data_IF_587469675839
#
_entry.id   IF_587469675839
#
_cell.length_a   1.000
_cell.length_b   1.000
_cell.length_c   1.000
_cell.angle_alpha   90.00
_cell.angle_beta   90.00
_cell.angle_gamma   90.00
#
_symmetry.space_group_name_H-M   'P 1'
#
loop_
_entity.id
_entity.type
_entity.pdbx_description
1 polymer ?
#
# COMPACT_ATOMS: atom_id res chain seq x y z
N UNK A 1 1.96 6.13 -11.67
CA UNK A 1 1.30 5.69 -11.03
C UNK A 1 1.24 3.88 -11.09
N UNK A 2 1.12 3.14 -9.75
CA UNK A 2 1.77 2.32 -9.83
C UNK A 2 0.95 0.93 -9.24
N UNK A 3 0.96 -0.18 -9.57
CA UNK A 3 -0.10 -1.75 -9.17
C UNK A 3 0.60 -3.10 -9.21
N UNK A 4 -0.17 -3.47 -8.25
CA UNK A 4 0.47 -4.57 -7.84
C UNK A 4 -1.01 -5.71 -8.06
N UNK A 5 -0.98 -6.80 -8.47
CA UNK A 5 -1.91 -7.98 -8.49
C UNK A 5 -2.08 -8.30 -7.20
N UNK A 6 -3.48 -8.53 -6.43
CA UNK A 6 -2.70 -9.51 -5.36
C UNK A 6 -4.35 -10.74 -6.06
N UNK A 7 -4.44 -11.37 -4.99
CA UNK A 7 -5.36 -12.75 -4.72
C UNK A 7 -6.70 -12.12 -5.38
N UNK A 8 -7.60 -13.00 -5.55
CA UNK A 8 -8.64 -12.80 -5.91
C UNK A 8 -9.18 -11.69 -7.16
N UNK A 9 -8.40 -11.41 -7.85
CA UNK A 9 -9.16 -10.05 -8.67
C UNK A 9 -8.60 -8.90 -8.27
N UNK A 10 -8.22 -8.78 -6.65
CA UNK A 10 -8.13 -7.30 -6.28
C UNK A 10 -6.63 -7.19 -7.13
N UNK A 11 -6.43 -5.88 -6.71
CA UNK A 11 -5.16 -5.38 -6.75
C UNK A 11 -5.12 -4.17 -5.92
N UNK A 12 -3.65 -3.64 -5.92
CA UNK A 12 -3.45 -2.55 -4.77
C UNK A 12 -2.97 -1.73 -5.85
N UNK A 13 -3.39 -0.06 -5.99
CA UNK A 13 -2.86 1.16 -6.80
C UNK A 13 -2.34 1.94 -5.51
N UNK A 14 -0.92 2.54 -6.31
CA UNK A 14 -1.06 3.65 -5.25
C UNK A 14 -0.20 4.30 -6.27
N UNK A 15 -0.76 5.68 -5.48
CA UNK A 15 -0.50 7.10 -6.14
C UNK A 15 0.20 7.99 -5.01
N UNK A 16 0.95 8.70 -5.94
CA UNK A 16 1.67 9.90 -5.03
C UNK A 16 0.85 11.43 -5.34
N UNK A 17 0.66 11.72 -4.44
CA UNK A 17 -0.14 13.43 -3.70
C UNK A 17 1.27 14.07 -3.73
N UNK A 18 1.07 15.34 -3.60
CA UNK A 18 1.99 16.47 -3.08
C UNK A 18 2.80 16.09 -1.54
N UNK A 19 2.35 15.64 -0.63
CA UNK A 19 2.98 14.95 0.98
C UNK A 19 2.44 14.07 1.29
N UNK A 20 1.84 12.89 0.15
CA UNK A 20 0.93 11.81 0.88
C UNK A 20 0.90 10.54 -0.13
N UNK A 21 0.54 9.41 -0.09
CA UNK A 21 0.11 8.78 -0.79
C UNK A 21 -1.05 7.88 -1.00
N UNK A 22 -1.67 7.85 -1.65
CA UNK A 22 -3.27 7.15 -1.66
C UNK A 22 -2.67 5.66 -2.11
N UNK A 23 -3.89 5.05 -1.12
CA UNK A 23 -4.02 3.35 -1.45
C UNK A 23 -4.94 3.31 -1.87
N UNK A 24 -5.29 2.43 -2.48
CA UNK A 24 -6.40 1.76 -3.09
C UNK A 24 -6.54 0.51 -3.66
N UNK A 25 -7.63 0.07 -3.37
CA UNK A 25 -8.17 -1.15 -3.91
C UNK A 25 -8.98 -1.24 -5.10
N UNK A 26 -8.46 -2.09 -6.33
CA UNK A 26 -9.49 -2.55 -7.34
C UNK A 26 -10.05 -3.95 -7.28
N UNK A 27 -11.10 -3.56 -7.18
CA UNK A 27 -11.52 -5.26 -7.40
C UNK A 27 -12.14 -5.68 -9.18
N UNK A 28 -11.46 -5.98 -9.63
CA UNK A 28 -11.69 -6.15 -11.39
C UNK A 28 -12.31 -4.94 -12.14
N UNK A 29 -11.25 -3.69 -11.80
CA UNK A 29 -10.74 -2.49 -12.18
C UNK A 29 -11.81 -1.23 -11.45
N UNK A 30 -12.50 -1.98 -10.43
CA UNK A 30 -13.58 -1.08 -9.40
C UNK A 30 -13.07 -0.72 -8.43
N UNK A 31 -12.56 0.45 -8.10
CA UNK A 31 -12.36 0.98 -6.73
C UNK A 31 -13.38 0.81 -5.58
N UNK A 32 -12.64 -0.04 -4.93
CA UNK A 32 -12.99 -0.65 -3.27
C UNK A 32 -13.22 0.44 -2.39
N UNK A 33 -11.97 0.93 -2.46
CA UNK A 33 -11.63 1.92 -0.98
C UNK A 33 -10.03 2.03 -1.81
N UNK A 34 -10.15 3.71 -0.82
CA UNK A 34 -9.29 4.63 -1.09
C UNK A 34 -9.06 4.91 0.49
N UNK A 35 -7.81 4.78 0.91
CA UNK A 35 -7.07 5.69 2.00
C UNK A 35 -5.54 6.15 1.64
N UNK A 36 -5.39 7.40 2.56
CA UNK A 36 -4.07 8.24 2.36
C UNK A 36 -3.97 8.04 3.27
N UNK A 37 -1.83 8.49 3.33
CA UNK A 37 -1.25 8.32 4.68
C UNK A 37 0.12 9.25 3.77
N UNK A 38 0.25 9.88 5.04
CA UNK A 38 1.35 10.52 5.07
C UNK A 38 3.21 9.94 4.62
N UNK A 39 3.81 10.74 4.06
CA UNK A 39 5.19 9.84 3.69
C UNK A 39 5.52 9.45 4.79
N UNK A 40 5.60 10.38 6.08
CA UNK A 40 6.15 10.16 7.14
C UNK A 40 5.39 8.73 7.62
N UNK A 41 4.13 8.91 8.21
CA UNK A 41 3.71 7.65 8.07
C UNK A 41 4.01 6.56 7.52
N UNK A 42 3.97 6.76 6.19
CA UNK A 42 4.10 5.22 5.20
C UNK A 42 5.46 5.02 5.87
N UNK A 43 6.75 5.28 5.93
CA UNK A 43 7.63 5.47 6.55
C UNK A 43 8.09 4.74 7.51
N UNK A 44 7.57 5.19 8.44
CA UNK A 44 7.49 4.63 9.54
C UNK A 44 7.17 3.18 9.65
N UNK A 45 5.85 3.31 9.12
CA UNK A 45 5.49 1.73 9.00
C UNK A 45 6.69 0.81 8.54
N UNK A 46 7.01 1.03 7.40
CA UNK A 46 8.07 -0.14 6.45
C UNK A 46 9.31 0.02 7.11
N UNK A 47 9.39 0.76 8.43
CA UNK A 47 11.03 0.45 9.50
C UNK A 47 10.40 -0.25 10.65
N UNK A 48 9.36 -0.90 10.73
CA UNK A 48 8.93 -1.39 11.85
C UNK A 48 8.84 -2.90 11.24
N UNK A 49 9.17 -3.57 12.26
CA UNK A 49 8.81 -5.40 11.75
C UNK A 49 7.66 -5.76 12.36
N UNK A 50 7.04 -5.69 13.29
CA UNK A 50 5.42 -5.96 13.36
C UNK A 50 4.34 -4.80 13.61
N UNK A 51 3.87 -4.15 12.53
CA UNK A 51 2.81 -3.20 13.16
C UNK A 51 1.68 -3.31 11.80
N UNK A 52 0.76 -2.35 12.14
CA UNK A 52 -0.39 -1.91 10.95
C UNK A 52 -0.63 -0.60 11.16
N UNK A 53 -0.94 -0.42 9.80
CA UNK A 53 -1.59 1.11 9.35
C UNK A 53 -2.68 1.07 8.68
N UNK A 54 -3.69 1.82 9.14
CA UNK A 54 -5.01 1.73 9.18
C UNK A 54 -5.74 1.54 10.01
N UNK A 55 -7.38 1.27 10.08
CA UNK A 55 -7.92 0.37 11.10
C UNK A 55 -8.74 0.76 10.57
N UNK A 56 -9.32 1.17 9.04
CA UNK A 56 -10.87 0.54 8.39
C UNK A 56 -10.96 -0.64 7.83
N UNK A 57 -11.62 -0.60 6.72
CA UNK A 57 -11.40 -1.75 5.99
C UNK A 57 -10.91 -2.09 5.42
N UNK A 58 -9.42 -1.32 4.87
CA UNK A 58 -8.23 -1.50 4.65
C UNK A 58 -7.54 -1.51 5.83
N UNK A 59 -6.05 -2.25 5.92
CA UNK A 59 -6.06 -2.50 6.70
C UNK A 59 -4.41 -3.04 6.04
N UNK A 60 -3.05 -2.49 6.10
CA UNK A 60 -1.86 -3.22 6.54
C UNK A 60 -1.16 -3.64 7.42
N UNK A 61 -0.59 -4.79 7.31
CA UNK A 61 0.05 -5.47 8.25
C UNK A 61 1.49 -5.99 7.85
N UNK A 62 2.87 -5.31 8.50
CA UNK A 62 4.04 -5.59 8.33
C UNK A 62 4.05 -6.75 8.89
N UNK A 63 4.58 -7.62 8.61
CA UNK A 63 5.31 -8.64 9.32
C UNK A 63 6.65 -9.17 8.67
N UNK A 64 7.63 -9.40 9.60
CA UNK A 64 8.96 -8.97 8.62
C UNK A 64 9.19 -8.90 7.72
N UNK A 65 9.47 -9.63 6.50
CA UNK A 65 9.93 -8.81 5.51
C UNK A 65 8.53 -8.96 4.23
N UNK A 66 7.36 -8.96 4.74
CA UNK A 66 6.25 -8.72 4.14
C UNK A 66 4.80 -7.98 4.36
N UNK A 67 4.64 -7.51 3.43
CA UNK A 67 3.33 -6.40 4.20
C UNK A 67 1.72 -7.52 3.55
N UNK A 68 1.02 -7.59 4.81
CA UNK A 68 -0.25 -8.37 4.22
C UNK A 68 -1.28 -7.12 3.79
N UNK A 69 -1.67 -7.54 2.80
CA UNK A 69 -3.16 -6.82 2.57
C UNK A 69 -4.39 -7.52 2.80
N UNK A 70 -4.94 -6.19 4.24
CA UNK A 70 -6.52 -6.97 4.62
C UNK A 70 -7.42 -6.05 4.02
N UNK A 71 -8.72 -6.50 3.53
CA UNK A 71 -9.96 -5.64 3.16
C UNK A 71 -10.83 -6.38 4.12
N UNK A 72 -11.40 -6.21 4.93
CA UNK A 72 -12.75 -6.36 5.83
C UNK A 72 -11.95 -7.64 6.42
N UNK A 73 -11.25 -7.46 7.18
CA UNK A 73 -10.82 -8.96 8.14
C UNK A 73 -10.23 -9.86 7.06
N UNK A 74 -10.11 -9.94 5.74
CA UNK A 74 -9.77 -11.08 5.11
C UNK A 74 -8.53 -10.42 4.39
N UNK A 75 -7.38 -11.56 5.00
CA UNK A 75 -6.43 -10.63 3.62
C UNK A 75 -6.26 -11.59 2.55
N UNK A 76 -6.13 -10.18 1.33
CA UNK A 76 -5.97 -10.41 -0.11
C UNK A 76 -5.26 -10.63 -0.83
N UNK A 77 -3.75 -10.76 0.00
CA UNK A 77 -2.78 -10.91 -0.66
C UNK A 77 -1.68 -10.01 0.30
N UNK A 78 -0.40 -10.96 -0.35
CA UNK A 78 0.76 -10.54 1.04
C UNK A 78 2.39 -10.07 -0.17
N UNK A 79 2.31 -8.88 0.30
CA UNK A 79 3.22 -8.38 -1.22
C UNK A 79 5.00 -8.45 -0.21
N UNK A 80 5.85 -8.96 -0.69
CA UNK A 80 7.57 -8.98 0.23
C UNK A 80 7.96 -7.21 -0.10
N UNK A 81 8.31 -6.64 1.17
CA UNK A 81 8.00 -5.56 1.60
C UNK A 81 9.17 -4.87 0.71
N UNK A 82 10.15 -5.80 0.28
CA UNK A 82 11.11 -5.01 -1.53
C UNK A 82 10.48 -4.49 -2.39
N UNK A 83 9.27 -4.96 -2.80
CA UNK A 83 8.40 -4.79 -3.80
C UNK A 83 7.59 -3.91 -3.53
N UNK A 84 6.92 -3.72 -2.64
CA UNK A 84 6.05 -2.82 -1.55
C UNK A 84 6.77 -1.38 -1.51
N UNK A 85 8.60 -1.03 -1.56
CA UNK A 85 9.40 -0.34 -1.25
C UNK A 85 9.40 0.41 -2.47
N UNK A 86 9.72 -0.69 -3.50
CA UNK A 86 9.76 -0.19 -4.72
C UNK A 86 8.65 0.43 -5.68
N UNK A 87 7.53 0.03 -5.30
CA UNK A 87 6.73 0.81 -5.73
C UNK A 87 6.37 2.09 -5.56
N UNK A 88 6.54 2.47 -3.81
CA UNK A 88 6.55 3.44 -3.05
C UNK A 88 7.27 4.52 -3.64
N UNK A 89 8.75 3.80 -3.74
CA UNK A 89 10.00 4.78 -4.22
C UNK A 89 9.91 5.14 -6.22
N UNK A 90 9.09 4.31 -6.43
CA UNK A 90 8.68 4.92 -7.95
C UNK A 90 7.78 5.88 -8.13
N UNK A 91 6.89 6.20 -7.22
CA UNK A 91 6.05 7.02 -7.20
C UNK A 91 6.77 8.41 -6.63
N UNK A 92 7.71 7.90 -5.52
CA UNK A 92 8.47 9.35 -4.84
C UNK A 92 8.81 9.62 -5.82
N UNK A 93 9.69 9.03 -6.57
CA UNK A 93 10.77 9.06 -7.95
C UNK A 93 10.26 10.22 -8.84
N UNK A 94 9.43 9.81 -9.36
CA UNK A 94 8.52 10.53 -10.44
C UNK A 94 8.01 11.70 -9.41
N UNK A 95 7.70 12.17 -8.67
CA UNK A 95 6.79 13.29 -7.56
C UNK A 95 8.46 13.89 -7.69
N UNK A 96 9.64 13.65 -7.11
CA UNK A 96 11.16 14.29 -6.96
C UNK A 96 11.55 15.08 -7.99
N UNK A 97 11.26 14.60 -9.05
CA UNK A 97 12.03 14.87 -10.54
C UNK A 97 11.14 16.22 -11.56
N UNK A 98 10.75 16.65 -10.39
CA UNK A 98 9.56 17.70 -10.70
C UNK A 98 10.45 19.17 -10.22
#
# INVERSE_FOLDING_TARGET
>A
MGSIKLDGGYSLVVEAETKRFRLIILDDNAELVCHKVTVSELNQFLQQTDTHLFKGRLQLHKTGDYVAIIMKGEVIGSIPESEFQILISSQNMLAASH
#
